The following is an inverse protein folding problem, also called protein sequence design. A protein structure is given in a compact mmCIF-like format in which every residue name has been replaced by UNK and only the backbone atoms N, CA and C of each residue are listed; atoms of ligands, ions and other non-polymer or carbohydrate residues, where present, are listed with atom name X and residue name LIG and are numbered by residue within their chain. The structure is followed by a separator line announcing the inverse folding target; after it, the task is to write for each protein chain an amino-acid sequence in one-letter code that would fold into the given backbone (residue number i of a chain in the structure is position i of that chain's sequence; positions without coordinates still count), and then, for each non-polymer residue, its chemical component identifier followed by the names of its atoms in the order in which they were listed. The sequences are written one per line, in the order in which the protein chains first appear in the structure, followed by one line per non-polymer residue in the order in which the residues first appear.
data_IF_294876541587
#
_entry.id   IF_294876541587
#
_cell.length_a   1.000
_cell.length_b   1.000
_cell.length_c   1.000
_cell.angle_alpha   90.00
_cell.angle_beta   90.00
_cell.angle_gamma   90.00
#
_symmetry.space_group_name_H-M   'P 1'
#
loop_
_entity.id
_entity.type
_entity.pdbx_description
1 polymer ?
#
# COMPACT_ATOMS: atom_id res chain seq x y z
N UNK A 1 -30.15 -10.90 2.12
CA UNK A 1 -28.64 -10.40 1.89
C UNK A 1 -28.10 -10.72 3.20
N UNK A 2 -27.78 -11.96 2.89
CA UNK A 2 -27.18 -12.32 4.26
C UNK A 2 -25.30 -11.49 4.47
N UNK A 3 -24.93 -11.41 5.47
CA UNK A 3 -23.04 -11.17 5.88
C UNK A 3 -22.40 -11.21 4.63
N UNK A 4 -22.64 -12.78 4.36
CA UNK A 4 -21.14 -13.37 3.07
C UNK A 4 -21.86 -12.67 1.86
N UNK A 5 -23.04 -12.46 1.50
CA UNK A 5 -23.25 -12.06 0.20
C UNK A 5 -22.90 -10.30 0.02
N UNK A 6 -23.57 -9.44 1.50
CA UNK A 6 -22.83 -7.75 1.30
C UNK A 6 -21.30 -8.21 1.47
N UNK A 7 -20.24 -9.35 1.83
CA UNK A 7 -18.69 -9.00 1.69
C UNK A 7 -18.39 -9.56 0.44
N UNK A 8 -19.09 -10.19 -0.41
CA UNK A 8 -19.08 -10.48 -2.17
C UNK A 8 -19.34 -9.49 -2.73
N UNK A 9 -20.06 -8.51 -2.25
CA UNK A 9 -20.18 -7.15 -3.11
C UNK A 9 -19.46 -6.44 -2.87
N UNK A 10 -19.08 -5.83 -1.39
CA UNK A 10 -17.90 -5.02 -1.21
C UNK A 10 -16.60 -5.66 -1.62
N UNK A 11 -16.50 -6.74 -2.13
CA UNK A 11 -15.46 -7.28 -2.54
C UNK A 11 -14.95 -6.84 -4.33
N UNK A 12 -16.73 -7.19 -4.86
CA UNK A 12 -16.49 -6.31 -5.97
C UNK A 12 -16.39 -5.13 -6.48
N UNK A 13 -17.34 -3.76 -5.40
CA UNK A 13 -17.30 -2.84 -5.35
C UNK A 13 -15.93 -2.20 -5.29
N UNK A 14 -14.87 -3.15 -4.43
CA UNK A 14 -13.38 -2.57 -4.32
C UNK A 14 -12.88 -2.29 -5.48
N UNK A 15 -12.76 -3.66 -6.38
CA UNK A 15 -12.15 -4.17 -7.29
C UNK A 15 -12.75 -3.36 -8.70
N UNK A 16 -14.21 -2.68 -8.80
CA UNK A 16 -14.27 -1.75 -9.13
C UNK A 16 -14.18 -0.46 -9.15
N UNK A 17 -13.61 0.19 -8.37
CA UNK A 17 -13.76 1.47 -7.55
C UNK A 17 -12.12 1.70 -8.27
N UNK A 18 -12.37 3.34 -8.56
CA UNK A 18 -11.14 3.67 -9.12
C UNK A 18 -10.16 4.28 -8.52
N UNK A 19 -9.81 4.11 -7.10
CA UNK A 19 -8.75 3.95 -6.68
C UNK A 19 -7.88 2.83 -7.00
N UNK A 20 -9.06 1.58 -6.76
CA UNK A 20 -8.54 -0.07 -7.43
C UNK A 20 -7.46 -0.28 -8.92
N UNK A 21 -7.93 0.58 -9.15
CA UNK A 21 -7.67 0.39 -11.10
C UNK A 21 -6.43 1.37 -11.27
N UNK A 22 -6.84 2.64 -10.62
CA UNK A 22 -5.53 3.30 -10.65
C UNK A 22 -4.16 3.12 -10.00
N UNK A 23 -4.48 2.52 -8.58
CA UNK A 23 -3.32 1.37 -7.90
C UNK A 23 -3.03 0.40 -8.72
N UNK A 24 -3.58 -0.48 -9.49
CA UNK A 24 -3.26 -1.51 -10.49
C UNK A 24 -2.80 -1.41 -11.74
N UNK A 25 -2.92 -0.22 -12.43
CA UNK A 25 -2.43 0.52 -13.33
C UNK A 25 -1.13 0.86 -13.37
N UNK A 26 -0.73 1.87 -12.31
CA UNK A 26 0.65 2.64 -11.48
C UNK A 26 1.20 1.52 -11.07
N UNK A 27 1.02 0.35 -10.44
CA UNK A 27 2.03 -0.94 -10.48
C UNK A 27 2.66 -1.81 -11.68
N UNK A 28 1.41 -2.10 -12.15
CA UNK A 28 1.40 -2.31 -13.70
C UNK A 28 2.99 -1.60 -14.56
N UNK A 29 2.43 -0.25 -14.55
CA UNK A 29 3.34 0.67 -15.58
C UNK A 29 4.89 0.75 -14.61
N UNK A 30 5.02 0.73 -13.58
CA UNK A 30 5.94 0.61 -12.68
C UNK A 30 6.63 -1.05 -12.82
N UNK A 31 6.03 -2.03 -12.93
CA UNK A 31 6.62 -3.32 -13.72
C UNK A 31 7.44 -3.44 -14.58
N UNK A 32 7.06 -2.97 -15.57
CA UNK A 32 7.54 -2.77 -16.40
C UNK A 32 8.41 -2.34 -16.81
N UNK A 33 9.19 -1.26 -15.96
CA UNK A 33 10.53 -0.90 -15.86
C UNK A 33 11.43 -1.77 -15.04
N UNK A 34 12.01 -2.47 -15.07
CA UNK A 34 12.76 -3.51 -14.68
C UNK A 34 13.76 -2.80 -13.38
N UNK A 35 14.69 -2.03 -13.47
CA UNK A 35 15.49 -1.27 -13.29
C UNK A 35 14.74 -0.50 -11.84
N UNK A 36 13.97 0.47 -12.03
CA UNK A 36 12.85 1.27 -11.20
C UNK A 36 11.91 -0.39 -10.37
N UNK A 37 11.75 -0.94 -10.74
CA UNK A 37 10.93 -2.41 -10.11
C UNK A 37 12.04 -3.39 -9.23
N UNK A 38 13.15 -3.33 -9.73
CA UNK A 38 14.32 -3.99 -8.41
C UNK A 38 14.58 -2.88 -7.44
N UNK A 39 14.38 -1.41 -7.89
CA UNK A 39 14.82 -0.67 -6.68
C UNK A 39 13.53 -0.54 -6.03
N UNK A 40 12.53 -0.72 -6.49
CA UNK A 40 11.05 -0.82 -5.97
C UNK A 40 10.53 -2.33 -4.72
N UNK A 41 10.97 -3.14 -5.23
CA UNK A 41 10.78 -4.28 -4.65
C UNK A 41 11.82 -4.10 -3.21
N UNK A 42 12.88 -3.84 -3.56
CA UNK A 42 13.60 -3.44 -2.36
C UNK A 42 13.29 -2.75 -1.19
N UNK A 43 12.71 -1.49 -1.63
CA UNK A 43 11.89 -0.74 -1.06
C UNK A 43 10.69 -1.15 0.02
N UNK A 44 10.26 -1.90 -0.56
CA UNK A 44 8.98 -2.62 -0.20
C UNK A 44 9.28 -4.10 0.54
N UNK A 45 10.06 -4.46 0.65
CA UNK A 45 10.87 -5.55 1.21
C UNK A 45 11.06 -4.57 2.60
N UNK A 46 12.49 -3.48 2.66
CA UNK A 46 12.13 -2.80 4.04
C UNK A 46 11.33 -2.45 5.04
N UNK A 47 10.63 -1.87 4.12
CA UNK A 47 8.97 -1.59 4.47
C UNK A 47 8.52 -2.38 5.47
N UNK A 48 8.36 -3.73 4.73
CA UNK A 48 7.53 -4.67 5.28
C UNK A 48 8.78 -5.10 6.99
N UNK A 49 9.83 -5.15 6.59
CA UNK A 49 10.57 -5.39 7.66
C UNK A 49 10.68 -5.00 8.80
N UNK A 50 10.59 -3.25 8.27
CA UNK A 50 11.13 -2.46 9.59
C UNK A 50 9.29 -2.33 10.23
N UNK A 51 7.94 -2.58 9.54
CA UNK A 51 6.96 -2.39 9.67
C UNK A 51 6.53 -3.62 10.78
N UNK A 52 7.40 -4.91 10.34
CA UNK A 52 7.57 -6.26 11.52
C UNK A 52 8.15 -6.19 12.50
N UNK A 53 9.47 -5.78 12.65
CA UNK A 53 10.20 -5.46 13.47
C UNK A 53 9.18 -4.33 14.83
N UNK A 54 8.97 -3.03 14.35
CA UNK A 54 7.56 -2.21 15.35
C UNK A 54 6.91 -3.23 15.74
N UNK A 55 6.12 -3.60 14.99
CA UNK A 55 4.87 -4.89 15.83
C UNK A 55 5.30 -5.71 16.51
N UNK A 56 6.69 -6.23 16.33
CA UNK A 56 7.56 -7.10 17.57
C UNK A 56 7.84 -6.24 18.59
N UNK A 57 7.56 -5.77 18.96
CA UNK A 57 8.09 -3.76 19.99
C UNK A 57 9.71 -4.00 19.57
N UNK A 58 10.51 -3.66 18.70
CA UNK A 58 11.46 -3.46 18.86
C UNK A 58 11.63 -2.30 18.80
N UNK A 59 12.60 -1.45 18.93
CA UNK A 59 12.84 0.10 18.43
C UNK A 59 13.25 -0.06 17.11
N UNK A 60 12.29 0.20 16.43
CA UNK A 60 13.19 0.35 14.70
C UNK A 60 14.41 1.48 15.03
N UNK A 61 15.18 0.83 14.07
CA UNK A 61 16.46 1.10 13.85
C UNK A 61 16.53 2.24 13.05
N UNK A 62 17.27 3.64 13.50
CA UNK A 62 16.75 5.08 12.80
C UNK A 62 17.68 5.03 11.37
N UNK A 63 18.69 4.20 11.28
CA UNK A 63 19.38 3.71 10.06
C UNK A 63 18.69 3.26 9.14
N UNK A 64 18.01 2.12 9.47
CA UNK A 64 17.24 1.70 8.53
C UNK A 64 15.81 2.70 7.96
N UNK A 65 15.13 3.55 9.32
CA UNK A 65 14.74 4.45 8.89
C UNK A 65 14.98 5.54 8.08
N UNK A 66 15.88 6.24 8.12
CA UNK A 66 16.86 7.26 7.02
C UNK A 66 17.37 6.68 5.77
N UNK A 67 17.68 5.59 5.70
CA UNK A 67 17.49 4.53 4.51
C UNK A 67 16.59 4.15 3.50
N UNK A 68 15.53 4.14 4.56
CA UNK A 68 13.56 3.86 3.93
C UNK A 68 13.55 4.88 3.33
N UNK A 69 13.75 6.52 4.00
CA UNK A 69 13.41 7.73 3.49
C UNK A 69 14.28 8.20 2.62
N UNK A 70 15.80 7.99 2.41
CA UNK A 70 16.61 8.11 1.59
C UNK A 70 15.68 7.65 0.01
N UNK A 71 16.01 5.99 0.28
CA UNK A 71 15.09 5.04 -1.11
C UNK A 71 13.87 5.86 -1.61
N UNK A 72 12.94 6.44 -0.59
CA UNK A 72 11.57 6.63 -0.85
C UNK A 72 12.24 8.38 -1.23
N UNK A 73 13.03 9.22 -1.43
CA UNK A 73 13.21 10.29 -1.66
C UNK A 73 13.55 10.35 -2.85
N UNK A 74 14.42 9.01 -3.36
CA UNK A 74 14.95 8.54 -4.88
C UNK A 74 13.85 8.25 -6.07
N UNK A 75 13.07 7.22 -5.28
CA UNK A 75 11.82 6.20 -6.17
C UNK A 75 10.91 7.42 -6.56
N UNK A 76 10.45 8.43 -5.96
CA UNK A 76 9.80 9.68 -5.89
C UNK A 76 10.18 10.36 -6.66
N UNK A 77 11.27 10.75 -7.12
CA UNK A 77 11.79 11.26 -8.41
C UNK A 77 11.28 10.86 -9.61
N UNK A 78 10.87 9.42 -9.80
CA UNK A 78 10.61 9.01 -10.75
C UNK A 78 9.44 9.19 -11.16
N UNK A 79 8.20 9.42 -12.40
CA UNK A 79 6.96 9.66 -12.41
C UNK A 79 6.34 8.28 -12.02
N UNK A 80 7.00 7.27 -12.76
CA UNK A 80 5.91 6.40 -12.52
C UNK A 80 5.93 5.71 -10.99
N UNK A 81 7.22 5.98 -10.50
CA UNK A 81 6.57 5.64 -8.76
C UNK A 81 6.15 6.91 -7.86
N UNK A 82 6.09 7.82 -8.41
CA UNK A 82 5.56 9.07 -7.47
C UNK A 82 3.49 9.31 -7.77
N UNK A 83 3.22 8.26 -9.04
CA UNK A 83 1.98 7.85 -9.81
C UNK A 83 1.77 6.96 -8.42
N UNK A 84 2.71 5.56 -8.35
CA UNK A 84 2.05 4.23 -8.01
C UNK A 84 2.15 4.80 -6.23
N UNK A 85 3.04 5.58 -5.88
CA UNK A 85 2.39 6.18 -4.32
C UNK A 85 1.60 6.62 -4.06
N UNK A 86 1.13 7.50 -5.30
CA UNK A 86 -0.32 8.65 -4.70
C UNK A 86 -1.49 7.66 -4.79
N UNK A 87 -1.42 6.73 -5.92
CA UNK A 87 -2.48 5.92 -5.83
C UNK A 87 -2.48 4.94 -4.46
N UNK A 88 -1.58 4.38 -4.78
CA UNK A 88 -1.35 3.98 -3.25
C UNK A 88 -1.85 4.02 -2.01
N UNK A 89 -1.69 5.71 -1.87
CA UNK A 89 -2.19 6.17 -0.53
C UNK A 89 -3.76 6.54 -0.86
N UNK A 90 -3.93 6.53 -1.81
CA UNK A 90 -5.84 6.79 -2.06
C UNK A 90 -6.33 5.26 -2.26
N UNK A 91 -5.91 4.26 -2.75
CA UNK A 91 -6.51 2.84 -1.51
C UNK A 91 -5.82 2.49 -0.69
N UNK A 92 -5.00 2.70 0.17
CA UNK A 92 -5.17 2.55 1.47
C UNK A 92 -6.41 3.41 2.18
N UNK A 93 -6.25 4.78 1.84
CA UNK A 93 -7.28 5.93 2.78
C UNK A 93 -8.70 4.98 2.50
N UNK A 94 -9.00 4.25 1.29
CA UNK A 94 -10.38 3.58 1.33
C UNK A 94 -9.93 2.46 2.11
N UNK A 95 -9.39 1.14 1.81
CA UNK A 95 -9.39 0.54 3.11
C UNK A 95 -9.17 0.71 4.53
N UNK A 96 -8.81 2.08 5.18
CA UNK A 96 -8.66 2.36 6.07
C UNK A 96 -10.03 2.26 6.65
N UNK A 97 -10.77 3.46 5.81
CA UNK A 97 -12.14 3.88 6.07
C UNK A 97 -12.90 2.57 5.58
N UNK A 98 -13.22 1.50 5.14
CA UNK A 98 -13.59 0.48 5.26
C UNK A 98 -13.74 -0.09 6.26
N UNK A 99 -12.09 -0.43 6.48
CA UNK A 99 -11.54 -1.00 7.92
C UNK A 99 -12.36 -0.53 9.22
N UNK A 100 -12.62 0.96 9.25
CA UNK A 100 -13.30 1.46 10.12
C UNK A 100 -14.84 1.05 10.42
N UNK A 101 -15.16 1.13 9.29
CA UNK A 101 -16.77 1.07 9.47
C UNK A 101 -16.85 -0.22 9.60
N UNK A 102 -16.46 -1.55 9.58
CA UNK A 102 -16.26 -2.96 9.92
C UNK A 102 -15.63 -3.11 11.26
N UNK A 103 -15.07 -2.12 11.69
CA UNK A 103 -14.87 -2.48 13.12
C UNK A 103 -15.91 -1.86 13.82
N UNK A 104 -16.47 -0.88 13.55
CA UNK A 104 -17.36 -0.47 14.19
C UNK A 104 -18.81 -1.18 14.26
N UNK A 105 -19.34 -1.87 13.12
CA UNK A 105 -20.17 -2.63 12.93
C UNK A 105 -19.90 -4.17 14.26
N UNK A 106 -18.37 -4.27 14.55
CA UNK A 106 -18.03 -5.39 15.11
C UNK A 106 -17.79 -4.90 16.71
N UNK A 107 -18.15 -3.80 17.07
CA UNK A 107 -17.69 -3.11 17.86
C UNK A 107 -16.32 -3.31 18.89
N UNK A 108 -15.50 -3.03 18.10
CA UNK A 108 -13.70 -3.08 17.85
C UNK A 108 -12.97 -1.90 18.14
#
# INVERSE_FOLDING_TARGET
MNVYDSAHNLSKAIKESEAYKDYADAKENLESNKSLNESFLDFKRRETDLRVSMLSGKEPDENEMETLNKLFGVLSKDPLCSEYFRAEGRYRQLLDDLSKILAEAMQI
#
